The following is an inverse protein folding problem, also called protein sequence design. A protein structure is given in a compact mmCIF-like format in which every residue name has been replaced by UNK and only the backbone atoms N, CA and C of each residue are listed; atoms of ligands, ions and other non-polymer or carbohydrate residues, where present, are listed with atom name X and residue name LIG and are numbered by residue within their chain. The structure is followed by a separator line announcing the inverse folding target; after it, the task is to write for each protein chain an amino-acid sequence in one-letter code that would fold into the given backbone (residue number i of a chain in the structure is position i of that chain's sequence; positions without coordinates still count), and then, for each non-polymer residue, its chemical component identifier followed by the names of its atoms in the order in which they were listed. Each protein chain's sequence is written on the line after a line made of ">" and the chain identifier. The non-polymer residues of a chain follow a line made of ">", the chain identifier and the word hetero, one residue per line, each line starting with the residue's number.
data_IF_724716252965
#
_entry.id   IF_724716252965
#
_cell.length_a   1.000
_cell.length_b   1.000
_cell.length_c   1.000
_cell.angle_alpha   90.00
_cell.angle_beta   90.00
_cell.angle_gamma   90.00
#
_symmetry.space_group_name_H-M   'P 1'
#
loop_
_entity.id
_entity.type
_entity.pdbx_description
1 polymer ?
#
# COMPACT_ATOMS: atom_id res chain seq x y z
N UNK A 1 -13.77 -64.95 -53.40
CA UNK A 1 -13.78 -64.68 -52.72
C UNK A 1 -13.29 -62.69 -52.91
N UNK A 2 -13.67 -62.14 -52.51
CA UNK A 2 -13.96 -60.72 -52.60
C UNK A 2 -13.18 -60.09 -51.11
N UNK A 3 -11.80 -60.05 -51.66
CA UNK A 3 -10.68 -58.98 -50.44
C UNK A 3 -11.13 -58.69 -49.32
N UNK A 4 -11.09 -59.62 -48.45
CA UNK A 4 -11.17 -59.12 -46.60
C UNK A 4 -9.67 -58.13 -46.28
N UNK A 5 -8.84 -58.33 -46.91
CA UNK A 5 -8.00 -57.12 -47.07
C UNK A 5 -7.80 -56.05 -47.71
N UNK A 6 -9.16 -55.58 -48.02
CA UNK A 6 -9.22 -54.27 -49.23
C UNK A 6 -10.19 -53.88 -47.94
N UNK A 7 -10.43 -54.22 -47.13
CA UNK A 7 -11.67 -53.95 -46.27
C UNK A 7 -11.07 -53.68 -45.05
N UNK A 8 -10.06 -54.29 -44.91
CA UNK A 8 -8.65 -54.40 -43.15
C UNK A 8 -8.68 -52.47 -43.67
N UNK A 9 -7.82 -52.42 -44.92
CA UNK A 9 -6.33 -51.69 -44.95
C UNK A 9 -7.59 -50.15 -44.98
N UNK A 10 -9.17 -50.25 -45.22
CA UNK A 10 -9.66 -49.48 -45.00
C UNK A 10 -10.25 -48.95 -43.58
N UNK A 11 -10.36 -49.67 -42.95
CA UNK A 11 -10.69 -49.37 -41.58
C UNK A 11 -9.23 -48.95 -40.91
N UNK A 12 -7.99 -49.63 -41.24
CA UNK A 12 -7.18 -48.86 -40.61
C UNK A 12 -6.64 -47.44 -40.90
N UNK A 13 -6.97 -47.32 -42.26
CA UNK A 13 -6.64 -45.99 -42.59
C UNK A 13 -7.63 -44.47 -41.72
N UNK A 14 -8.80 -45.15 -41.25
CA UNK A 14 -10.00 -44.88 -40.98
C UNK A 14 -9.75 -44.30 -39.22
N UNK A 15 -9.26 -45.68 -38.39
CA UNK A 15 -8.62 -45.59 -37.45
C UNK A 15 -7.27 -44.76 -37.38
N UNK A 16 -6.59 -44.59 -38.01
CA UNK A 16 -5.50 -43.77 -38.04
C UNK A 16 -5.52 -42.12 -38.56
N UNK A 17 -6.97 -41.86 -39.19
CA UNK A 17 -7.01 -40.87 -39.32
C UNK A 17 -8.16 -40.49 -37.52
N UNK A 18 -8.31 -41.10 -37.28
CA UNK A 18 -9.02 -41.06 -35.81
C UNK A 18 -8.27 -40.75 -34.97
N UNK A 19 -6.72 -41.19 -34.59
CA UNK A 19 -6.01 -41.26 -33.91
C UNK A 19 -4.89 -39.71 -34.23
N UNK A 20 -4.96 -39.60 -35.23
CA UNK A 20 -4.34 -38.00 -35.75
C UNK A 20 -5.00 -37.16 -35.63
N UNK A 21 -6.32 -37.05 -35.69
CA UNK A 21 -7.40 -36.04 -35.64
C UNK A 21 -7.73 -35.71 -33.98
N UNK A 22 -7.32 -36.93 -33.33
CA UNK A 22 -7.45 -36.71 -31.67
C UNK A 22 -5.75 -35.98 -31.14
N UNK A 23 -4.77 -36.69 -31.88
CA UNK A 23 -3.80 -36.45 -31.36
C UNK A 23 -3.69 -34.54 -31.65
N UNK A 24 -3.90 -34.25 -33.08
CA UNK A 24 -3.87 -32.64 -33.05
C UNK A 24 -4.62 -32.22 -32.25
N UNK A 25 -6.23 -32.66 -32.01
CA UNK A 25 -6.75 -32.02 -31.38
C UNK A 25 -6.66 -31.76 -29.70
N UNK A 26 -6.19 -32.82 -28.94
CA UNK A 26 -5.20 -32.79 -28.04
C UNK A 26 -4.02 -31.56 -27.71
N UNK A 27 -2.95 -31.34 -29.35
CA UNK A 27 -2.13 -30.89 -29.11
C UNK A 27 -2.52 -29.45 -29.49
N UNK A 28 -3.88 -29.14 -30.17
CA UNK A 28 -4.62 -27.91 -30.17
C UNK A 28 -5.24 -26.85 -28.77
N UNK A 29 -5.54 -28.25 -27.86
CA UNK A 29 -5.95 -27.68 -26.24
C UNK A 29 -4.74 -27.97 -25.68
N UNK A 30 -3.06 -28.37 -25.44
CA UNK A 30 -2.08 -27.86 -25.10
C UNK A 30 -1.95 -26.44 -25.71
N UNK A 31 -2.82 -25.26 -25.07
CA UNK A 31 -2.28 -23.78 -24.63
C UNK A 31 -1.97 -23.62 -23.36
N UNK A 32 -0.64 -23.81 -23.59
CA UNK A 32 0.43 -23.98 -22.92
C UNK A 32 -0.10 -22.23 -21.85
N UNK A 33 -0.59 -22.59 -20.68
CA UNK A 33 -0.62 -21.42 -19.60
C UNK A 33 0.51 -21.38 -19.10
N UNK A 34 0.93 -20.22 -20.15
CA UNK A 34 2.39 -19.83 -19.92
C UNK A 34 1.55 -18.44 -19.21
N UNK A 35 1.95 -17.57 -18.14
CA UNK A 35 1.85 -16.67 -17.57
C UNK A 35 2.11 -15.38 -18.91
N UNK A 36 0.98 -15.00 -19.19
CA UNK A 36 0.94 -13.76 -20.08
C UNK A 36 2.06 -12.38 -19.71
N UNK A 37 3.50 -12.77 -20.24
CA UNK A 37 4.49 -11.56 -19.87
C UNK A 37 4.73 -11.37 -18.76
N UNK A 38 5.86 -10.92 -18.40
CA UNK A 38 6.39 -10.45 -17.11
C UNK A 38 5.58 -9.53 -16.75
N UNK A 39 5.11 -8.82 -17.07
CA UNK A 39 4.26 -7.37 -17.12
C UNK A 39 3.01 -7.78 -16.47
N UNK A 40 2.17 -8.57 -16.82
CA UNK A 40 1.02 -9.20 -16.09
C UNK A 40 1.06 -9.47 -14.55
N UNK A 41 2.29 -10.39 -14.64
CA UNK A 41 2.66 -11.05 -13.25
C UNK A 41 2.65 -9.56 -12.73
N UNK A 42 3.94 -8.92 -12.89
CA UNK A 42 4.27 -7.53 -12.11
C UNK A 42 3.09 -6.78 -11.72
N UNK A 43 1.91 -6.44 -12.70
CA UNK A 43 0.77 -5.92 -12.52
C UNK A 43 -0.24 -6.82 -11.30
N UNK A 44 -0.12 -8.00 -11.11
CA UNK A 44 -0.77 -8.90 -10.28
C UNK A 44 -0.38 -8.77 -8.79
N UNK A 45 1.52 -8.57 -8.62
CA UNK A 45 1.21 -8.17 -7.68
C UNK A 45 1.23 -7.18 -7.12
N UNK A 46 1.76 -5.72 -7.97
CA UNK A 46 1.44 -4.24 -7.41
C UNK A 46 0.32 -4.39 -7.38
N UNK A 47 -1.14 -4.98 -8.06
CA UNK A 47 -2.06 -5.05 -7.66
C UNK A 47 -2.81 -5.65 -5.88
N UNK A 48 -1.93 -6.54 -5.83
CA UNK A 48 -2.02 -7.36 -4.74
C UNK A 48 -1.53 -6.34 -3.47
N UNK A 49 -0.13 -6.04 -3.82
CA UNK A 49 0.73 -4.75 -2.62
C UNK A 49 0.14 -3.72 -2.73
N UNK A 50 -1.06 -2.99 -3.13
CA UNK A 50 -2.08 -1.70 -3.39
C UNK A 50 -3.24 -1.99 -2.35
N UNK A 51 -3.71 -3.20 -2.74
CA UNK A 51 -5.22 -3.69 -2.23
C UNK A 51 -5.18 -3.80 -0.86
N UNK A 52 -3.63 -4.52 -0.27
CA UNK A 52 -3.09 -5.13 0.95
C UNK A 52 -2.74 -3.68 1.69
N UNK A 53 -2.16 -2.37 1.47
CA UNK A 53 -2.09 -0.92 1.39
C UNK A 53 -3.16 -0.26 1.85
N UNK A 54 -4.03 -0.44 1.13
CA UNK A 54 -5.36 0.33 1.25
C UNK A 54 -5.80 -0.33 2.35
N UNK A 55 -6.47 -1.69 2.39
CA UNK A 55 -6.63 -2.53 3.22
C UNK A 55 -5.99 -2.11 4.74
N UNK A 56 -4.79 -1.89 4.77
CA UNK A 56 -3.90 -1.39 6.14
C UNK A 56 -4.32 -0.34 6.64
N UNK A 57 -4.45 0.80 5.54
CA UNK A 57 -4.41 2.09 6.32
C UNK A 57 -5.99 2.02 6.66
N UNK A 58 -7.34 1.74 6.09
CA UNK A 58 -8.61 1.63 6.58
C UNK A 58 -8.75 1.32 7.75
N UNK A 59 -7.78 0.41 8.08
CA UNK A 59 -8.10 -0.66 9.08
C UNK A 59 -7.00 -0.01 10.32
N UNK A 60 -6.31 0.95 9.65
CA UNK A 60 -5.77 1.79 10.93
C UNK A 60 -6.62 3.32 10.73
N UNK A 61 -7.60 3.63 10.33
CA UNK A 61 -8.27 5.02 10.12
C UNK A 61 -9.62 4.27 11.06
N UNK A 62 -9.88 3.24 10.80
CA UNK A 62 -11.24 2.76 11.51
C UNK A 62 -11.07 2.20 13.27
N UNK A 63 -9.85 2.47 13.78
CA UNK A 63 -9.48 2.05 15.01
C UNK A 63 -8.52 3.66 15.58
N UNK A 64 -8.97 4.93 14.54
CA UNK A 64 -8.28 6.29 15.33
C UNK A 64 -6.73 6.11 15.21
N UNK A 65 -5.76 4.66 15.15
CA UNK A 65 -4.78 4.73 14.86
C UNK A 65 -3.93 5.62 14.32
N UNK A 66 -4.42 6.22 12.64
CA UNK A 66 -3.36 6.56 11.99
C UNK A 66 -4.06 8.00 12.27
N UNK A 67 -4.83 8.55 13.15
CA UNK A 67 -5.14 9.54 13.77
C UNK A 67 -4.25 10.06 14.58
N UNK A 68 -4.40 9.39 15.14
CA UNK A 68 -3.66 9.19 16.96
C UNK A 68 -1.64 9.11 16.67
N UNK A 69 -1.12 8.96 15.23
CA UNK A 69 -0.12 8.75 14.73
C UNK A 69 0.22 10.36 14.26
N UNK A 70 -0.37 10.64 13.43
CA UNK A 70 -0.39 12.15 12.97
C UNK A 70 0.00 12.87 13.90
N UNK A 71 -1.03 12.52 14.78
CA UNK A 71 -1.22 13.70 15.58
C UNK A 71 -0.13 13.62 17.15
N UNK A 72 0.78 12.38 17.09
CA UNK A 72 2.20 12.17 18.01
C UNK A 72 3.25 13.01 17.69
N UNK A 73 3.08 14.29 17.58
CA UNK A 73 4.02 15.61 17.62
C UNK A 73 4.20 16.56 18.43
N UNK A 74 5.73 16.57 18.78
CA UNK A 74 5.93 17.61 19.96
C UNK A 74 6.14 19.22 18.95
N UNK A 75 5.20 19.76 19.79
CA UNK A 75 5.09 21.06 19.17
C UNK A 75 6.39 22.05 19.61
N UNK A 76 6.73 21.38 21.03
CA UNK A 76 8.13 22.49 21.42
C UNK A 76 9.21 22.07 20.46
N UNK A 77 9.63 20.69 20.30
CA UNK A 77 11.05 20.79 19.39
C UNK A 77 10.34 20.58 17.81
N UNK A 78 9.33 20.65 17.52
CA UNK A 78 9.18 20.94 15.95
C UNK A 78 9.38 19.22 15.65
N UNK A 79 9.43 18.30 16.24
CA UNK A 79 9.86 16.92 15.81
C UNK A 79 8.28 15.66 16.22
N UNK A 80 8.13 14.86 16.01
CA UNK A 80 7.48 13.46 16.06
C UNK A 80 8.57 13.04 17.40
N UNK A 81 7.48 12.64 18.15
CA UNK A 81 7.70 12.01 19.46
C UNK A 81 8.45 10.26 19.07
N UNK A 82 9.55 10.28 19.85
CA UNK A 82 10.18 9.34 19.11
C UNK A 82 10.93 9.18 18.05
N UNK A 83 10.97 10.33 16.80
CA UNK A 83 11.81 10.32 16.01
C UNK A 83 13.21 10.48 16.49
N UNK A 84 14.42 10.68 15.55
CA UNK A 84 15.53 10.44 15.71
C UNK A 84 15.74 11.87 15.97
N UNK A 85 17.18 11.86 17.07
CA UNK A 85 17.24 13.08 17.45
C UNK A 85 17.58 14.36 16.57
N UNK A 86 18.16 14.18 14.86
CA UNK A 86 18.22 15.28 14.12
C UNK A 86 17.36 15.50 12.82
N UNK A 87 15.99 14.52 13.08
CA UNK A 87 15.11 14.18 12.02
C UNK A 87 13.59 14.15 11.73
N UNK A 88 12.92 14.81 12.15
CA UNK A 88 11.17 15.36 11.96
C UNK A 88 10.47 14.01 11.49
N UNK A 89 11.23 12.92 11.27
CA UNK A 89 10.49 11.39 10.63
C UNK A 89 11.03 10.41 11.27
N UNK A 90 10.32 9.03 11.18
CA UNK A 90 11.15 7.72 11.74
C UNK A 90 11.58 7.34 10.41
N UNK A 91 12.84 6.36 11.14
CA UNK A 91 13.85 5.90 9.98
C UNK A 91 13.58 4.49 10.36
N UNK A 92 13.69 3.64 9.01
CA UNK A 92 13.56 2.49 9.78
C UNK A 92 12.06 2.14 10.10
N UNK A 93 12.01 0.67 10.50
CA UNK A 93 10.91 0.39 11.42
C UNK A 93 10.95 0.86 12.24
N UNK A 94 9.91 1.99 12.54
CA UNK A 94 10.10 2.59 14.11
C UNK A 94 9.57 1.82 14.96
N UNK A 95 10.04 2.11 16.32
CA UNK A 95 9.74 1.21 17.81
C UNK A 95 8.49 0.87 17.79
N UNK A 96 8.03 -0.35 18.24
CA UNK A 96 6.94 -0.12 19.14
C UNK A 96 6.02 0.87 20.03
N UNK A 97 6.56 2.25 19.66
CA UNK A 97 5.59 2.98 20.59
C UNK A 97 5.20 3.76 19.36
N UNK A 98 5.04 3.56 17.90
CA UNK A 98 4.28 3.43 17.02
C UNK A 98 2.73 2.68 16.36
N UNK A 99 1.88 2.64 16.47
CA UNK A 99 1.01 1.82 16.34
C UNK A 99 0.35 0.99 14.93
N UNK A 100 0.50 2.21 14.05
CA UNK A 100 0.17 2.33 12.63
C UNK A 100 1.28 1.90 11.89
N UNK A 101 2.62 1.43 12.67
CA UNK A 101 4.20 1.07 11.78
C UNK A 101 3.66 -0.81 12.66
N UNK A 102 3.68 -0.58 13.73
CA UNK A 102 2.97 -2.14 14.16
C UNK A 102 1.91 -2.94 12.84
N UNK A 103 0.99 -2.29 12.65
CA UNK A 103 -0.18 -2.30 11.55
C UNK A 103 0.29 -2.68 10.30
N UNK A 104 1.17 -1.80 9.73
CA UNK A 104 2.01 -2.07 8.38
C UNK A 104 3.05 -2.71 8.37
N UNK A 105 3.75 -3.08 9.35
CA UNK A 105 4.76 -4.16 9.52
C UNK A 105 4.22 -5.80 9.36
N UNK A 106 3.52 -6.07 10.54
CA UNK A 106 2.75 -7.11 10.15
C UNK A 106 2.17 -7.59 8.77
N UNK A 107 1.55 -6.78 8.02
CA UNK A 107 1.11 -6.81 7.13
C UNK A 107 2.36 -6.38 5.63
N UNK A 108 3.34 -6.20 5.91
CA UNK A 108 4.31 -6.43 4.54
C UNK A 108 5.59 -7.09 5.14
N UNK A 109 5.86 -7.33 6.18
CA UNK A 109 7.20 -7.71 6.81
C UNK A 109 7.56 -9.52 6.46
N UNK A 110 6.38 -10.27 6.60
CA UNK A 110 6.77 -11.88 5.61
C UNK A 110 6.32 -11.92 4.52
N UNK A 111 6.11 -10.72 4.21
CA UNK A 111 6.05 -10.36 2.35
C UNK A 111 7.41 -9.74 1.32
N UNK A 112 8.41 -9.32 1.65
CA UNK A 112 9.52 -8.87 1.51
C UNK A 112 9.30 -7.47 0.63
N UNK A 113 8.28 -6.92 1.66
CA UNK A 113 7.57 -5.42 1.14
C UNK A 113 8.46 -4.17 1.98
N UNK A 114 8.90 -3.52 1.38
CA UNK A 114 9.16 -2.18 2.38
C UNK A 114 8.62 -1.28 2.03
N UNK A 115 8.28 0.22 2.79
CA UNK A 115 7.25 0.91 2.79
C UNK A 115 7.73 2.25 3.28
N UNK A 116 7.41 3.33 2.63
CA UNK A 116 7.18 4.75 3.62
C UNK A 116 6.04 5.42 3.30
N UNK A 117 6.01 5.97 4.55
CA UNK A 117 5.01 6.87 5.23
C UNK A 117 5.03 8.64 5.18
N UNK A 118 4.14 8.56 4.08
CA UNK A 118 4.29 10.96 3.91
C UNK A 118 2.71 11.27 4.03
N UNK A 119 2.47 12.17 4.95
CA UNK A 119 1.75 12.89 4.88
C UNK A 119 1.49 14.08 4.28
N UNK A 120 0.75 14.32 3.30
CA UNK A 120 0.55 15.48 2.03
C UNK A 120 -0.31 16.33 3.09
N UNK A 121 -0.12 17.43 3.18
CA UNK A 121 -1.33 17.95 3.78
C UNK A 121 -1.04 19.77 2.80
N UNK A 122 -2.37 20.60 2.59
CA UNK A 122 -2.88 21.47 2.31
C UNK A 122 -2.00 22.81 3.09
N UNK A 123 -1.37 23.80 2.12
CA UNK A 123 -0.96 25.28 2.39
C UNK A 123 -1.48 25.84 1.83
N UNK A 124 -1.28 27.43 2.05
CA UNK A 124 -1.66 28.37 0.81
C UNK A 124 -1.31 28.35 -0.02
N UNK A 125 -0.58 27.55 -0.18
CA UNK A 125 0.08 28.20 -2.15
C UNK A 125 0.17 26.83 -2.48
N UNK A 126 -0.27 25.69 -1.99
CA UNK A 126 -0.92 24.03 -2.59
C UNK A 126 -0.71 23.03 -1.74
N UNK A 127 -0.36 22.05 -2.08
CA UNK A 127 0.09 20.35 -1.20
C UNK A 127 1.62 20.41 -0.69
N UNK A 128 1.74 20.41 0.31
CA UNK A 128 3.51 19.97 0.88
C UNK A 128 2.96 18.57 1.42
N UNK A 129 4.41 18.33 1.69
CA UNK A 129 4.33 16.78 1.88
C UNK A 129 5.55 16.29 3.65
N UNK A 130 4.87 16.33 4.17
CA UNK A 130 5.41 15.70 5.94
C UNK A 130 6.68 14.36 5.89
N UNK A 131 7.61 14.09 5.61
CA UNK A 131 7.66 12.93 5.97
C UNK A 131 7.43 12.14 6.94
N UNK A 132 6.90 10.82 6.95
CA UNK A 132 6.56 10.03 8.24
C UNK A 132 7.73 9.12 8.68
N UNK A 133 7.62 8.25 7.76
CA UNK A 133 8.66 6.59 7.74
C UNK A 133 9.52 6.42 6.32
N UNK A 134 10.52 6.66 6.92
CA UNK A 134 11.41 6.17 5.47
C UNK A 134 12.25 4.89 5.71
N UNK A 135 11.83 3.65 4.75
CA UNK A 135 12.64 2.49 5.39
C UNK A 135 13.64 2.59 3.77
N UNK A 136 13.79 3.58 2.63
CA UNK A 136 15.01 3.89 2.13
C UNK A 136 14.07 4.47 0.37
N UNK A 137 14.56 3.91 -0.72
CA UNK A 137 14.28 4.55 -2.17
C UNK A 137 12.80 3.51 -2.50
N UNK A 138 11.78 3.79 -2.80
CA UNK A 138 10.95 2.94 -3.72
C UNK A 138 11.77 2.74 -5.13
N UNK A 139 10.72 1.38 -5.31
CA UNK A 139 11.30 0.79 -6.29
C UNK A 139 10.73 1.20 -7.96
N UNK A 140 11.25 1.27 -8.93
CA UNK A 140 10.09 1.52 -10.33
C UNK A 140 9.16 0.97 -10.28
N UNK A 141 8.40 -0.36 -9.59
CA UNK A 141 7.46 -0.85 -9.56
C UNK A 141 6.71 -0.38 -7.98
N UNK A 142 7.04 0.41 -7.54
CA UNK A 142 6.60 0.82 -6.01
C UNK A 142 4.83 1.65 -6.45
N UNK A 143 3.92 1.19 -5.36
CA UNK A 143 2.40 1.33 -5.32
C UNK A 143 2.10 1.77 -4.48
N UNK A 144 1.42 2.98 -4.78
CA UNK A 144 0.58 4.08 -3.74
C UNK A 144 -0.49 3.55 -3.05
N UNK A 145 -0.79 3.63 -1.99
CA UNK A 145 -2.33 3.64 -1.32
C UNK A 145 -2.08 5.16 -0.65
N UNK A 146 -3.43 5.67 -0.42
CA UNK A 146 -3.68 7.22 0.56
C UNK A 146 -5.00 6.49 1.29
N UNK A 147 -5.24 7.46 2.30
CA UNK A 147 -6.11 7.77 3.31
C UNK A 147 -6.29 8.96 3.66
N UNK A 148 -7.56 9.62 3.56
CA UNK A 148 -7.75 10.88 3.82
C UNK A 148 -8.37 11.33 5.13
N UNK A 149 -7.55 11.90 5.94
CA UNK A 149 -7.62 12.10 7.22
C UNK A 149 -8.44 13.86 7.13
N UNK A 150 -9.53 14.14 7.99
CA UNK A 150 -9.83 15.73 8.77
C UNK A 150 -9.30 15.96 9.79
N UNK A 151 -8.71 16.98 9.93
CA UNK A 151 -8.12 17.23 11.41
C UNK A 151 -9.14 18.71 11.23
N UNK A 152 -9.62 18.96 13.14
CA UNK A 152 -10.19 19.44 13.07
C UNK A 152 -9.85 20.59 14.19
N UNK A 153 -10.05 21.91 14.48
CA UNK A 153 -9.78 22.61 15.37
C UNK A 153 -9.44 21.89 17.19
N UNK A 154 -10.27 21.21 17.53
CA UNK A 154 -10.50 20.66 18.48
C UNK A 154 -9.64 19.51 18.72
N UNK A 155 -8.72 18.97 17.61
CA UNK A 155 -8.53 17.58 17.80
C UNK A 155 -7.04 18.29 18.50
N UNK A 156 -6.62 17.11 19.28
CA UNK A 156 -5.23 17.04 20.35
C UNK A 156 -4.37 16.83 19.96
N UNK A 157 -2.95 17.04 20.18
CA UNK A 157 -1.69 16.69 20.20
C UNK A 157 -1.80 15.33 21.00
N UNK A 158 -1.13 14.70 20.20
CA UNK A 158 -0.55 12.92 21.30
C UNK A 158 0.34 13.18 22.01
N UNK A 159 0.58 13.76 23.22
CA UNK A 159 1.98 13.16 24.29
C UNK A 159 2.69 11.80 23.89
N UNK A 160 4.14 11.79 24.34
CA UNK A 160 5.16 11.15 24.19
C UNK A 160 4.51 9.91 24.77
N UNK A 161 3.41 9.74 26.10
CA UNK A 161 3.12 8.93 26.69
C UNK A 161 1.63 8.25 26.53
N UNK A 162 1.19 8.75 25.17
CA UNK A 162 0.39 8.47 24.73
C UNK A 162 -1.22 9.52 25.26
N UNK A 163 -1.13 10.07 26.24
CA UNK A 163 -2.03 11.04 26.32
C UNK A 163 -2.08 12.44 25.80
N UNK A 164 -3.69 12.72 25.73
CA UNK A 164 -3.93 14.01 25.21
C UNK A 164 -3.51 15.74 25.78
N UNK A 165 -2.59 16.08 24.67
CA UNK A 165 -1.97 17.12 24.55
C UNK A 165 -2.85 18.63 24.38
N UNK A 166 -2.38 19.30 23.65
CA UNK A 166 -2.74 20.76 23.85
C UNK A 166 -4.01 20.69 22.26
N UNK A 167 -4.65 21.45 22.08
CA UNK A 167 -5.54 21.01 20.99
C UNK A 167 -4.42 22.12 19.80
N UNK A 168 -5.17 21.22 18.45
CA UNK A 168 -4.55 22.46 17.32
C UNK A 168 -4.82 23.79 17.10
N UNK A 169 -5.67 24.48 17.81
CA UNK A 169 -6.42 25.27 17.03
C UNK A 169 -6.12 26.45 18.46
N UNK A 170 -5.59 25.56 19.44
CA UNK A 170 -4.98 26.97 20.76
C UNK A 170 -3.82 27.76 20.68
N UNK A 171 -3.94 28.78 20.56
CA UNK A 171 -3.15 30.09 20.32
C UNK A 171 -1.48 29.80 20.49
N UNK A 172 -0.84 29.37 19.65
CA UNK A 172 0.73 28.97 20.42
C UNK A 172 0.81 27.40 20.20
N UNK A 173 0.20 26.64 19.28
CA UNK A 173 0.70 24.95 19.41
C UNK A 173 1.12 24.97 18.00
N UNK A 174 2.30 24.29 17.64
CA UNK A 174 2.85 24.33 16.86
C UNK A 174 2.57 22.78 16.06
N UNK A 175 2.40 23.22 14.95
CA UNK A 175 2.25 21.81 14.15
C UNK A 175 2.77 22.18 12.78
N UNK A 176 3.01 20.91 12.49
CA UNK A 176 4.01 20.81 10.89
C UNK A 176 3.05 21.01 9.75
N UNK A 177 1.35 21.16 9.51
CA UNK A 177 0.70 21.29 8.80
C UNK A 177 0.05 22.55 9.23
N UNK A 178 0.07 23.46 8.73
CA UNK A 178 -0.40 24.97 8.77
C UNK A 178 -2.17 25.35 9.11
N UNK A 179 -2.76 25.55 10.37
CA UNK A 179 -3.74 25.91 10.13
C UNK A 179 -4.31 26.76 8.58
N UNK A 180 -5.69 25.97 7.92
CA UNK A 180 -6.22 26.40 6.50
C UNK A 180 -7.22 27.55 7.15
N UNK A 181 -8.09 27.31 7.70
CA UNK A 181 -9.05 28.44 8.62
C UNK A 181 -9.33 28.72 10.26
N UNK A 182 -9.23 30.10 10.27
CA UNK A 182 -8.47 30.04 11.70
C UNK A 182 -10.05 30.91 12.06
N UNK A 183 -11.16 30.73 11.71
CA UNK A 183 -12.14 30.62 11.86
C UNK A 183 -13.65 29.65 11.98
N UNK A 184 -13.12 28.88 11.24
CA UNK A 184 -13.48 27.35 11.22
C UNK A 184 -13.20 26.41 11.79
N UNK A 185 -14.31 25.16 12.01
CA UNK A 185 -14.03 23.67 12.93
C UNK A 185 -12.88 23.00 12.60
N UNK A 186 -12.51 23.22 11.06
CA UNK A 186 -11.49 22.61 10.31
C UNK A 186 -9.57 23.18 10.50
N UNK A 187 -9.26 22.21 10.86
CA UNK A 187 -8.20 22.92 10.47
C UNK A 187 -7.40 22.66 9.68
N UNK A 188 -7.10 21.22 8.31
CA UNK A 188 -6.79 21.15 7.83
C UNK A 188 -6.85 19.29 7.53
N UNK A 189 -6.77 18.98 5.82
CA UNK A 189 -6.76 17.99 5.37
C UNK A 189 -5.53 17.23 5.14
N UNK A 190 -5.52 15.99 5.74
CA UNK A 190 -4.80 15.41 5.78
C UNK A 190 -4.46 14.22 4.79
N UNK A 191 -3.55 14.00 3.63
CA UNK A 191 -3.65 12.67 2.83
C UNK A 191 -2.25 11.81 3.61
N UNK A 192 -2.75 10.74 4.09
CA UNK A 192 -1.72 9.82 4.49
C UNK A 192 -1.34 8.77 3.50
N UNK A 193 -0.22 8.84 3.00
CA UNK A 193 0.07 8.12 1.74
C UNK A 193 1.52 6.98 2.19
N UNK A 194 0.81 5.69 1.70
CA UNK A 194 1.57 4.55 1.87
C UNK A 194 2.87 4.28 0.77
N UNK A 195 3.63 4.47 0.66
CA UNK A 195 4.69 4.07 -1.00
C UNK A 195 5.49 2.52 -0.30
N UNK A 196 4.62 1.91 -0.72
CA UNK A 196 5.49 0.51 -0.60
C UNK A 196 6.20 -0.61 -2.56
N UNK A 197 6.61 -0.82 -1.89
CA UNK A 197 7.71 -1.82 -2.89
C UNK A 197 8.67 -2.86 -2.58
N UNK A 198 8.68 -4.00 -3.22
CA UNK A 198 9.06 -5.30 -2.89
C UNK A 198 10.72 -5.31 -3.57
N UNK A 199 11.39 -5.46 -1.87
CA UNK A 199 12.61 -5.89 -1.91
C UNK A 199 13.38 -6.93 -2.31
#
# INVERSE_FOLDING_TARGET
>A
MVDDRGQALSFEGIAAGIILLSAVGFALQVTAVTPLSPSTSSQHVQNQIQSTSEGALDSAAERDVLADSVLYWNDSTGTFHSAGPDVEHYQGVPSGDLAISDTLNRTFADRNVAYNLRIRYHTAEGLETQQFVEQGRPSDHAVTASQTLVLHESDRLVLANGSEGARLGDPGTGFYAPNLDTDESLYNILHVEVVAWRI
#
